data_IF_410787280959
#
_entry.id   IF_410787280959
#
_cell.length_a   1.000
_cell.length_b   1.000
_cell.length_c   1.000
_cell.angle_alpha   90.00
_cell.angle_beta   90.00
_cell.angle_gamma   90.00
#
_symmetry.space_group_name_H-M   'P 1'
#
loop_
_entity.id
_entity.type
_entity.pdbx_description
1 polymer ?
#
# COMPACT_ATOMS: atom_id res chain seq x y z
N UNK A 1 -7.94 17.81 7.73
CA UNK A 1 -8.56 16.08 8.13
C UNK A 1 -6.68 15.83 8.97
N UNK A 2 -5.99 15.80 8.05
CA UNK A 2 -4.25 15.60 9.00
C UNK A 2 -4.42 16.02 10.28
N UNK A 3 -4.01 17.79 9.77
CA UNK A 3 -3.92 18.22 11.37
C UNK A 3 -5.02 18.47 12.25
N UNK A 4 -6.12 18.26 12.31
CA UNK A 4 -7.01 17.59 12.97
C UNK A 4 -7.07 16.70 13.89
N UNK A 5 -6.88 15.74 13.01
CA UNK A 5 -6.15 14.52 13.65
C UNK A 5 -5.01 14.56 14.39
N UNK A 6 -3.96 15.56 14.12
CA UNK A 6 -2.66 15.95 14.52
C UNK A 6 -3.07 15.99 15.77
N UNK A 7 -4.23 17.35 15.90
CA UNK A 7 -4.68 18.14 16.86
C UNK A 7 -5.43 17.15 17.70
N UNK A 8 -5.67 15.83 17.93
CA UNK A 8 -5.82 15.32 18.57
C UNK A 8 -7.96 15.20 18.90
N UNK A 9 -8.15 15.99 17.24
CA UNK A 9 -10.06 16.33 17.59
C UNK A 9 -10.51 15.02 17.30
N UNK A 10 -11.32 15.15 18.40
CA UNK A 10 -12.34 13.68 18.26
C UNK A 10 -13.31 13.31 17.60
N UNK A 11 -13.87 13.85 16.61
CA UNK A 11 -14.94 13.62 15.16
C UNK A 11 -14.17 13.80 14.19
N UNK A 12 -12.62 14.29 14.01
CA UNK A 12 -12.00 13.85 13.06
C UNK A 12 -10.98 12.45 13.10
N UNK A 13 -10.41 11.95 14.47
CA UNK A 13 -10.59 10.47 14.96
C UNK A 13 -11.63 9.76 14.29
N UNK A 14 -12.97 9.78 14.72
CA UNK A 14 -14.14 8.96 14.17
C UNK A 14 -14.50 8.76 13.11
N UNK A 15 -14.16 9.60 12.12
CA UNK A 15 -14.09 10.22 10.77
C UNK A 15 -12.86 8.99 10.19
N UNK A 16 -11.49 8.94 10.39
CA UNK A 16 -10.72 8.23 10.02
C UNK A 16 -10.72 6.94 10.72
N UNK A 17 -11.36 6.65 11.83
CA UNK A 17 -11.42 4.96 12.18
C UNK A 17 -12.60 4.42 11.23
N UNK A 18 -13.60 5.36 10.91
CA UNK A 18 -14.90 4.61 10.08
C UNK A 18 -14.58 4.54 8.86
N UNK A 19 -13.29 5.23 7.97
CA UNK A 19 -12.80 5.23 6.60
C UNK A 19 -11.31 3.79 7.13
N UNK A 20 -10.97 3.67 8.00
CA UNK A 20 -10.19 2.62 8.02
C UNK A 20 -10.86 1.16 8.72
N UNK A 21 -11.87 1.09 9.17
CA UNK A 21 -13.37 -0.53 8.37
C UNK A 21 -13.94 -0.46 7.66
N UNK A 22 -14.02 0.82 6.49
CA UNK A 22 -14.70 0.61 4.75
C UNK A 22 -13.74 0.19 4.72
N UNK A 23 -12.20 0.23 4.74
CA UNK A 23 -10.67 -0.60 4.05
C UNK A 23 -10.79 -1.98 4.68
N UNK A 24 -10.58 -2.42 5.89
CA UNK A 24 -11.16 -3.57 6.20
C UNK A 24 -11.61 -4.42 5.84
N UNK A 25 -13.18 -4.14 5.41
CA UNK A 25 -13.90 -4.74 4.68
C UNK A 25 -13.69 -5.08 3.18
N UNK A 26 -13.06 -4.07 2.91
CA UNK A 26 -12.46 -4.36 1.26
C UNK A 26 -11.45 -5.24 1.23
N UNK A 27 -10.36 -5.20 1.98
CA UNK A 27 -8.96 -6.15 2.80
C UNK A 27 -9.84 -7.88 2.73
N UNK A 28 -10.63 -7.71 3.63
CA UNK A 28 -11.14 -9.08 3.84
C UNK A 28 -12.29 -9.70 2.79
N UNK A 29 -12.39 -9.17 1.98
CA UNK A 29 -13.23 -9.61 0.30
C UNK A 29 -12.33 -10.32 -0.24
N UNK A 30 -10.90 -9.21 -0.47
CA UNK A 30 -9.63 -9.72 -1.45
C UNK A 30 -8.98 -10.83 -0.66
N UNK A 31 -8.93 -10.90 0.50
CA UNK A 31 -8.29 -11.58 1.25
C UNK A 31 -8.90 -13.18 0.68
N UNK A 32 -10.38 -13.17 1.18
CA UNK A 32 -10.93 -14.39 1.10
C UNK A 32 -11.00 -14.63 -0.69
N UNK A 33 -11.22 -14.20 -1.42
CA UNK A 33 -10.93 -13.86 -2.73
C UNK A 33 -9.29 -14.25 -3.54
N UNK A 34 -8.17 -13.87 -3.20
CA UNK A 34 -6.75 -14.16 -3.11
C UNK A 34 -6.11 -14.91 -2.78
N UNK A 35 -6.44 -14.92 -1.43
CA UNK A 35 -5.96 -15.24 -0.69
C UNK A 35 -4.72 -15.53 -0.91
N UNK A 36 -3.56 -13.90 -0.72
CA UNK A 36 -2.82 -13.74 -0.97
C UNK A 36 -1.78 -13.71 0.46
N UNK A 37 -0.20 -13.63 0.30
CA UNK A 37 0.30 -14.27 1.69
C UNK A 37 0.60 -12.72 2.25
N UNK A 38 0.76 -11.90 1.76
CA UNK A 38 0.59 -10.83 2.36
C UNK A 38 -0.42 -9.37 1.69
N UNK A 39 -0.98 -8.62 2.83
CA UNK A 39 -1.68 -7.45 2.04
C UNK A 39 -0.88 -6.25 2.62
N UNK A 40 -0.84 -5.27 1.67
CA UNK A 40 0.12 -4.30 1.92
C UNK A 40 -0.98 -3.08 1.88
N UNK A 41 -1.75 -2.30 2.56
CA UNK A 41 -2.43 -1.03 2.93
C UNK A 41 -1.34 -0.19 2.51
N UNK A 42 -1.47 0.44 1.14
CA UNK A 42 -1.23 2.24 1.18
C UNK A 42 -2.13 3.35 1.37
N UNK A 43 -2.84 3.72 2.88
CA UNK A 43 -2.94 4.48 3.09
C UNK A 43 -2.59 5.72 4.00
N UNK A 44 -3.18 7.02 3.80
CA UNK A 44 -2.40 8.18 4.23
C UNK A 44 -2.28 8.12 5.85
N UNK A 45 -3.27 7.88 6.71
CA UNK A 45 -3.65 7.97 7.78
C UNK A 45 -2.87 6.25 8.32
N UNK A 46 -3.11 5.74 7.91
CA UNK A 46 -2.77 4.14 8.20
C UNK A 46 -1.02 4.08 7.80
N UNK A 47 -0.82 4.63 7.19
CA UNK A 47 0.82 5.06 7.38
C UNK A 47 1.70 6.06 7.79
N UNK A 48 0.29 7.12 8.60
CA UNK A 48 0.95 8.06 9.33
C UNK A 48 0.83 7.34 10.96
N UNK A 49 -0.01 6.64 11.26
CA UNK A 49 -0.28 6.22 12.72
C UNK A 49 -0.84 4.85 12.69
N UNK A 50 0.16 4.17 13.43
CA UNK A 50 -0.19 2.68 13.41
C UNK A 50 -1.75 2.57 14.06
N UNK A 51 -2.17 2.59 14.94
CA UNK A 51 -3.62 2.98 15.40
C UNK A 51 -4.80 2.91 14.22
N UNK A 52 -4.57 3.19 13.42
CA UNK A 52 -5.53 2.89 11.75
C UNK A 52 -5.22 1.98 11.16
N UNK A 53 -4.12 1.15 11.06
CA UNK A 53 -3.53 0.43 10.36
C UNK A 53 -4.26 -1.01 11.39
N UNK A 54 -4.36 -0.77 12.34
CA UNK A 54 -4.78 -1.69 13.09
C UNK A 54 -6.32 -1.78 13.45
N UNK A 55 -7.12 -0.88 13.33
CA UNK A 55 -8.70 -0.61 12.73
C UNK A 55 -8.93 -1.56 11.30
N UNK A 56 -7.98 -1.15 10.42
CA UNK A 56 -8.00 -2.14 9.30
C UNK A 56 -7.84 -3.08 9.63
N UNK A 57 -7.23 -3.78 10.19
CA UNK A 57 -6.41 -5.11 10.90
C UNK A 57 -7.80 -6.00 11.34
N UNK A 58 -8.13 -4.96 12.40
CA UNK A 58 -9.42 -5.63 13.13
C UNK A 58 -10.43 -6.11 12.16
N UNK A 59 -11.07 -5.25 12.04
CA UNK A 59 -12.22 -5.06 10.97
C UNK A 59 -12.07 -6.57 10.03
N UNK A 60 -10.71 -6.37 9.07
CA UNK A 60 -10.87 -7.49 8.32
C UNK A 60 -10.38 -8.65 8.97
N UNK A 61 -9.40 -9.39 9.82
CA UNK A 61 -9.84 -10.38 10.63
C UNK A 61 -11.14 -10.74 11.05
N UNK A 62 -12.18 -9.81 11.59
CA UNK A 62 -13.66 -10.16 12.01
C UNK A 62 -14.59 -11.06 10.99
N UNK A 63 -14.09 -10.54 10.03
CA UNK A 63 -14.72 -10.24 8.70
C UNK A 63 -14.57 -11.85 7.38
N UNK A 64 -13.39 -11.67 7.63
CA UNK A 64 -12.65 -12.97 6.32
C UNK A 64 -12.53 -14.11 7.24
N UNK A 65 -12.87 -14.76 5.89
CA UNK A 65 -13.17 -16.97 6.44
C UNK A 65 -11.48 -16.80 6.21
N UNK A 66 -10.53 -16.60 5.77
CA UNK A 66 -9.12 -16.64 5.31
C UNK A 66 -8.38 -16.03 6.00
N UNK A 67 -8.35 -14.61 6.47
CA UNK A 67 -7.31 -13.96 7.03
C UNK A 67 -7.54 -13.81 8.54
N UNK A 68 -6.72 -14.62 9.15
CA UNK A 68 -7.27 -15.10 10.66
C UNK A 68 -5.98 -14.48 11.35
N UNK A 69 -4.67 -13.99 10.50
CA UNK A 69 -3.53 -13.50 11.17
C UNK A 69 -3.50 -11.77 10.73
N UNK A 70 -3.75 -10.90 11.63
CA UNK A 70 -3.55 -9.84 11.29
C UNK A 70 -2.15 -8.98 10.62
N UNK A 71 -1.22 -9.38 10.94
CA UNK A 71 -0.06 -9.43 10.68
C UNK A 71 0.54 -9.56 8.96
N UNK A 72 -0.81 -10.37 8.44
CA UNK A 72 -0.27 -10.55 7.09
C UNK A 72 -0.46 -8.79 6.80
N UNK A 73 -1.77 -8.19 7.37
CA UNK A 73 -1.68 -6.52 6.78
C UNK A 73 -1.35 -5.60 7.65
N UNK A 74 -0.10 -5.37 6.40
CA UNK A 74 1.48 -4.41 6.89
C UNK A 74 0.92 -2.63 6.42
N UNK A 75 1.65 -1.85 6.11
CA UNK A 75 2.11 -0.72 6.01
C UNK A 75 3.19 -0.77 4.77
N UNK A 76 3.30 0.01 3.87
CA UNK A 76 4.51 -0.09 2.87
C UNK A 76 5.33 0.55 3.51
N UNK A 77 6.69 -0.33 2.93
CA UNK A 77 8.02 -0.25 3.63
C UNK A 77 8.85 0.70 2.87
N UNK A 78 8.11 1.58 2.06
CA UNK A 78 8.80 2.64 1.01
C UNK A 78 8.16 3.52 1.66
N UNK A 79 7.90 4.17 2.53
CA UNK A 79 7.27 5.42 3.37
C UNK A 79 6.69 5.93 2.01
N UNK A 80 6.48 7.44 2.34
CA UNK A 80 6.14 8.46 1.46
C UNK A 80 6.36 8.47 0.34
N UNK A 81 8.03 8.31 -0.02
CA UNK A 81 8.29 7.52 -1.80
C UNK A 81 7.93 6.65 -2.36
N UNK A 82 6.81 5.88 -1.88
CA UNK A 82 6.36 4.64 -2.63
C UNK A 82 6.06 4.79 -3.98
N UNK A 83 5.38 5.72 -4.45
CA UNK A 83 5.38 6.32 -5.87
C UNK A 83 6.27 6.76 -6.63
N UNK A 84 6.98 7.60 -6.09
CA UNK A 84 7.89 8.08 -6.90
C UNK A 84 8.91 6.52 -7.27
N UNK A 85 9.35 5.78 -6.39
CA UNK A 85 9.97 4.53 -6.26
C UNK A 85 9.46 3.95 -7.33
N UNK A 86 7.98 3.61 -7.19
CA UNK A 86 7.14 2.42 -8.31
C UNK A 86 7.25 3.46 -9.87
N UNK A 87 7.27 4.38 -9.94
CA UNK A 87 7.24 5.38 -11.01
C UNK A 87 8.50 4.98 -11.76
N UNK A 88 9.79 4.80 -11.05
CA UNK A 88 10.84 4.70 -11.65
C UNK A 88 11.18 3.13 -11.41
N UNK A 89 10.69 2.17 -11.10
CA UNK A 89 10.54 0.49 -11.02
C UNK A 89 10.50 0.89 -12.75
N UNK A 90 8.72 1.13 -13.13
CA UNK A 90 8.00 0.92 -14.45
C UNK A 90 8.95 1.00 -15.50
N UNK A 91 9.95 2.18 -15.06
CA UNK A 91 10.79 2.54 -16.50
C UNK A 91 12.17 1.49 -16.65
N UNK A 92 12.36 1.24 -15.50
CA UNK A 92 13.91 0.30 -14.87
C UNK A 92 13.26 -1.00 -15.08
N UNK A 93 12.17 -1.65 -15.27
CA UNK A 93 11.50 -2.75 -15.95
C UNK A 93 11.87 -3.01 -17.25
N UNK A 94 11.50 -2.20 -17.91
CA UNK A 94 11.84 -2.16 -19.55
C UNK A 94 13.19 -2.45 -19.85
N UNK A 95 14.09 -1.54 -19.19
CA UNK A 95 15.45 -1.52 -19.28
C UNK A 95 15.84 -3.16 -18.89
N UNK A 96 15.67 -3.28 -17.66
CA UNK A 96 16.02 -4.76 -17.44
C UNK A 96 15.50 -5.88 -18.03
N UNK A 97 14.36 -5.83 -18.38
CA UNK A 97 13.64 -6.84 -19.21
C UNK A 97 14.75 -7.27 -20.35
N UNK A 98 15.48 -6.62 -21.38
CA UNK A 98 16.25 -6.77 -22.30
C UNK A 98 17.50 -5.72 -22.20
N UNK A 99 18.54 -5.63 -21.35
CA UNK A 99 19.63 -4.63 -21.48
C UNK A 99 20.16 -4.69 -22.37
N UNK A 100 20.72 -5.40 -23.00
CA UNK A 100 20.82 -4.84 -24.66
C UNK A 100 20.89 -4.64 -25.48
N UNK A 101 19.54 -4.24 -25.77
CA UNK A 101 18.70 -3.64 -26.72
C UNK A 101 19.07 -2.52 -26.25
N UNK A 102 19.18 -1.66 -24.84
CA UNK A 102 19.45 -0.63 -24.87
C UNK A 102 20.86 0.14 -25.21
N UNK A 103 21.99 -0.64 -25.20
CA UNK A 103 23.36 -0.58 -25.80
C UNK A 103 23.26 -0.53 -26.85
N UNK A 104 22.82 -1.08 -27.81
CA UNK A 104 22.67 -0.86 -29.39
C UNK A 104 21.93 0.56 -30.11
N UNK A 105 21.65 1.69 -28.89
CA UNK A 105 21.51 2.76 -29.79
C UNK A 105 22.58 3.43 -29.85
N UNK A 106 23.81 2.82 -29.79
CA UNK A 106 24.82 3.64 -30.06
C UNK A 106 25.82 3.01 -31.28
N UNK A 107 25.54 2.61 -32.06
CA UNK A 107 25.81 1.60 -33.26
C UNK A 107 25.63 2.58 -34.39
N UNK A 108 25.64 4.08 -34.22
CA UNK A 108 25.75 4.74 -36.04
C UNK A 108 26.85 4.49 -36.00
N UNK A 109 27.19 3.97 -37.75
CA UNK A 109 28.67 4.35 -38.04
C UNK A 109 29.08 5.99 -38.57
N UNK A 110 29.76 6.26 -37.88
CA UNK A 110 29.77 7.84 -38.66
C UNK A 110 29.98 7.47 -39.81
N UNK A 111 29.03 8.50 -40.70
CA UNK A 111 29.49 8.92 -41.92
C UNK A 111 30.05 10.08 -41.69
#
# INVERSE_FOLDING_TARGET
LSEAVAAGHPGADALVRRRARLIGRAVALLADLVNPDVVVVHETFSGAHPRYLDAIREEAVERSHLCEDPERIVAPGTGERALDVAAGTAVLANIYADPLRTVAFDQSPGV
#
